data_IF_251104245000
#
_entry.id   IF_251104245000
#
_cell.length_a   1.000
_cell.length_b   1.000
_cell.length_c   1.000
_cell.angle_alpha   90.00
_cell.angle_beta   90.00
_cell.angle_gamma   90.00
#
_symmetry.space_group_name_H-M   'P 1'
#
loop_
_entity.id
_entity.type
_entity.pdbx_description
1 polymer ?
#
# COMPACT_ATOMS: atom_id res chain seq x y z
N UNK A 1 16.69 16.50 3.86
CA UNK A 1 15.35 16.33 4.70
C UNK A 1 14.90 15.29 5.36
N UNK A 2 14.77 15.81 6.28
CA UNK A 2 14.42 14.38 7.78
C UNK A 2 13.69 13.46 7.72
N UNK A 3 12.94 13.81 7.09
CA UNK A 3 11.30 12.54 6.64
C UNK A 3 11.46 12.00 5.27
N UNK A 4 12.42 12.23 4.34
CA UNK A 4 12.41 11.55 3.26
C UNK A 4 12.09 9.95 3.48
N UNK A 5 12.96 8.94 4.16
CA UNK A 5 12.66 7.70 4.39
C UNK A 5 10.96 7.45 4.86
N UNK A 6 10.54 8.17 5.76
CA UNK A 6 8.95 8.16 6.18
C UNK A 6 8.32 8.20 4.41
N UNK A 7 8.30 9.35 3.78
CA UNK A 7 7.50 9.37 2.39
C UNK A 7 7.68 8.29 1.51
N UNK A 8 9.22 7.58 1.36
CA UNK A 8 8.81 6.55 1.01
C UNK A 8 8.52 5.41 1.67
N UNK A 9 8.93 5.12 2.33
CA UNK A 9 7.39 4.19 3.38
C UNK A 9 6.16 4.21 3.03
N UNK A 10 5.82 5.23 2.97
CA UNK A 10 4.10 5.55 2.73
C UNK A 10 3.76 5.04 1.42
N UNK A 11 4.80 6.03 0.72
CA UNK A 11 4.65 5.66 -1.07
C UNK A 11 4.79 4.06 -1.32
N UNK A 12 5.68 3.47 -0.97
CA UNK A 12 5.51 2.31 -1.19
C UNK A 12 4.80 1.10 -0.51
N UNK A 13 3.92 1.24 0.45
CA UNK A 13 2.84 1.09 0.85
C UNK A 13 1.48 0.88 -0.11
N UNK A 14 1.28 2.15 -0.29
CA UNK A 14 -0.02 2.71 -1.37
C UNK A 14 0.45 2.22 -2.48
N UNK A 15 1.16 2.35 -3.05
CA UNK A 15 2.02 1.54 -4.46
C UNK A 15 1.31 0.11 -4.65
N UNK A 16 2.00 0.05 -3.45
CA UNK A 16 1.67 -1.91 -3.54
C UNK A 16 0.26 -1.75 -3.30
N UNK A 17 -0.85 -1.74 -2.15
CA UNK A 17 -1.92 -1.74 -2.26
C UNK A 17 -2.61 -1.15 -3.47
N UNK A 18 -2.37 -0.06 -4.81
CA UNK A 18 -2.60 0.01 -5.98
C UNK A 18 -1.86 -1.52 -6.70
N UNK A 19 -0.82 -1.39 -6.63
CA UNK A 19 -0.36 -2.78 -7.75
C UNK A 19 -1.23 -3.95 -7.18
N UNK A 20 -1.44 -4.35 -5.82
CA UNK A 20 -1.85 -4.99 -5.90
C UNK A 20 -3.30 -5.67 -6.28
N UNK A 21 -4.32 -4.62 -6.19
CA UNK A 21 -5.67 -3.99 -6.74
C UNK A 21 -5.62 -4.76 -8.00
N UNK A 22 -4.86 -3.90 -8.88
CA UNK A 22 -4.86 -4.06 -10.61
C UNK A 22 -4.01 -5.24 -10.64
N UNK A 23 -3.17 -6.18 -10.28
CA UNK A 23 -2.95 -7.41 -10.43
C UNK A 23 -4.26 -8.34 -10.38
N UNK A 24 -4.44 -8.30 -9.03
CA UNK A 24 -5.99 -8.90 -8.48
C UNK A 24 -7.25 -9.08 -9.46
N UNK A 25 -7.38 -7.89 -10.00
CA UNK A 25 -8.40 -7.72 -11.05
C UNK A 25 -7.98 -8.01 -12.34
N UNK A 26 -6.68 -8.13 -12.88
CA UNK A 26 -6.27 -8.52 -14.14
C UNK A 26 -6.01 -10.27 -13.72
N UNK A 27 -5.67 -10.74 -12.89
CA UNK A 27 -5.30 -12.37 -12.75
C UNK A 27 -6.98 -12.64 -12.29
N UNK A 28 -7.88 -12.24 -11.95
CA UNK A 28 -9.35 -12.46 -11.52
C UNK A 28 -9.43 -13.17 -10.22
N UNK A 29 -8.57 -12.69 -8.90
CA UNK A 29 -8.25 -13.68 -7.54
C UNK A 29 -9.25 -12.27 -6.58
N UNK A 30 -10.00 -12.81 -6.46
CA UNK A 30 -10.76 -12.61 -6.15
C UNK A 30 -10.49 -11.89 -4.40
N UNK A 31 -9.62 -12.77 -3.69
CA UNK A 31 -8.69 -12.10 -2.25
C UNK A 31 -7.70 -10.86 -2.76
N UNK A 32 -7.29 -10.61 -4.06
CA UNK A 32 -6.13 -9.65 -3.95
C UNK A 32 -7.14 -8.18 -4.46
N UNK A 33 -8.53 -8.30 -4.32
CA UNK A 33 -9.30 -7.46 -5.41
C UNK A 33 -10.23 -6.57 -4.18
N UNK A 34 -9.82 -5.07 -3.96
CA UNK A 34 -10.75 -4.03 -3.36
C UNK A 34 -11.91 -4.41 -4.04
N UNK A 35 -12.86 -4.94 -3.36
CA UNK A 35 -13.99 -5.58 -3.59
C UNK A 35 -14.88 -4.08 -2.61
N UNK A 36 -15.50 -3.50 -3.56
CA UNK A 36 -15.98 -2.21 -2.86
C UNK A 36 -17.95 -2.56 -3.65
N UNK A 37 -18.83 -3.40 -2.57
CA UNK A 37 -20.01 -3.64 -2.36
C UNK A 37 -20.80 -2.41 -1.82
N UNK A 38 -20.99 -1.88 -3.33
CA UNK A 38 -22.44 -0.80 -3.64
C UNK A 38 -23.87 -1.50 -2.85
N UNK A 39 -24.63 -1.72 -1.73
CA UNK A 39 -25.76 -1.59 -1.55
C UNK A 39 -26.52 -0.58 -1.16
N UNK A 40 -27.38 -0.06 -2.31
CA UNK A 40 -28.30 0.72 -1.98
C UNK A 40 -29.47 0.11 -1.14
N UNK A 41 -29.42 0.80 0.57
CA UNK A 41 -30.29 0.34 1.09
C UNK A 41 -30.81 1.56 0.84
N UNK A 42 -32.63 1.38 0.91
CA UNK A 42 -33.52 2.74 0.59
C UNK A 42 -33.64 3.62 1.84
N UNK A 43 -32.51 3.77 2.61
CA UNK A 43 -32.10 4.41 3.68
C UNK A 43 -30.77 5.19 4.12
N UNK A 44 -29.85 4.89 3.44
CA UNK A 44 -28.62 5.29 2.89
C UNK A 44 -27.47 4.44 2.64
N UNK A 45 -26.79 5.04 1.72
CA UNK A 45 -25.59 3.72 1.54
C UNK A 45 -25.12 3.41 2.09
N UNK A 46 -24.70 2.02 2.72
CA UNK A 46 -23.48 1.51 2.99
C UNK A 46 -22.61 1.50 1.95
N UNK A 47 -21.42 1.52 1.91
CA UNK A 47 -20.17 1.70 1.18
C UNK A 47 -19.04 0.36 2.07
N UNK A 48 -19.25 -0.89 1.79
CA UNK A 48 -18.45 -1.92 2.14
C UNK A 48 -16.82 -2.06 1.21
N UNK A 49 -15.98 -1.95 1.81
CA UNK A 49 -14.49 -1.76 1.01
C UNK A 49 -14.25 -3.33 2.24
N UNK A 50 -14.02 -4.34 1.02
CA UNK A 50 -13.37 -5.77 1.47
C UNK A 50 -12.17 -5.78 1.25
N UNK A 51 -10.65 -5.91 1.94
CA UNK A 51 -9.53 -5.97 1.54
C UNK A 51 -9.49 -7.08 2.27
N UNK A 52 -8.67 -8.03 1.56
CA UNK A 52 -7.47 -9.32 2.66
C UNK A 52 -6.49 -9.02 3.46
N UNK A 53 -6.44 -9.44 4.46
CA UNK A 53 -5.15 -9.29 5.54
C UNK A 53 -3.58 -9.65 4.86
N UNK A 54 -3.51 -10.47 3.64
CA UNK A 54 -2.62 -10.76 2.82
C UNK A 54 -1.81 -9.34 2.31
N UNK A 55 -3.66 -8.92 1.36
CA UNK A 55 -2.52 -7.59 0.63
C UNK A 55 -1.81 -6.15 1.48
N UNK A 56 -2.59 -6.52 2.87
CA UNK A 56 -1.69 -5.29 3.79
C UNK A 56 -0.66 -5.75 4.51
N UNK A 57 -0.64 -6.90 4.74
CA UNK A 57 0.97 -7.91 4.92
C UNK A 57 1.73 -7.45 3.81
N UNK A 58 1.56 -7.75 2.67
CA UNK A 58 2.51 -7.49 1.47
C UNK A 58 3.07 -5.93 1.61
N UNK A 59 1.88 -5.13 1.54
CA UNK A 59 2.15 -3.57 1.34
C UNK A 59 2.57 -3.25 2.41
N UNK A 60 2.62 -3.92 3.73
CA UNK A 60 3.17 -3.77 5.14
C UNK A 60 5.09 -3.80 5.20
N UNK A 61 5.32 -5.05 3.96
CA UNK A 61 6.38 -5.62 3.47
C UNK A 61 7.25 -4.18 3.05
N UNK A 62 6.36 -4.21 1.99
CA UNK A 62 7.34 -3.33 1.03
C UNK A 62 7.51 -1.97 1.32
N UNK A 63 6.60 -1.36 2.44
CA UNK A 63 6.58 -0.23 3.15
C UNK A 63 7.96 0.04 3.97
N UNK A 64 8.27 -1.42 4.60
CA UNK A 64 9.42 -1.73 5.47
C UNK A 64 10.93 -1.51 5.00
N UNK A 65 10.50 -2.25 3.31
CA UNK A 65 11.90 -2.29 3.04
C UNK A 65 12.13 -0.76 2.17
N UNK A 66 11.07 -0.06 2.19
CA UNK A 66 11.17 1.27 1.13
C UNK A 66 11.99 2.22 1.95
N UNK A 67 11.53 1.73 3.67
CA UNK A 67 11.65 2.90 4.83
C UNK A 67 13.44 2.49 4.65
N UNK A 68 13.40 1.01 4.99
CA UNK A 68 15.33 0.81 5.42
C UNK A 68 16.13 0.93 4.60
N UNK A 69 15.24 1.06 2.79
CA UNK A 69 16.31 1.69 1.50
C UNK A 69 16.70 3.03 1.83
N UNK A 70 15.49 3.82 1.90
CA UNK A 70 15.31 5.26 2.18
C UNK A 70 16.25 6.04 3.60
N UNK A 71 16.47 5.16 4.62
CA UNK A 71 17.24 5.47 5.51
C UNK A 71 18.80 4.73 5.39
N UNK A 72 18.89 4.16 4.50
CA UNK A 72 20.63 3.69 4.30
C UNK A 72 21.18 4.60 3.31
N UNK A 73 20.06 5.01 1.92
CA UNK A 73 20.76 6.10 1.16
C UNK A 73 21.36 7.64 1.39
N UNK A 74 20.08 7.65 2.72
CA UNK A 74 20.22 8.96 3.52
C UNK A 74 21.38 9.02 4.70
N UNK A 75 21.83 7.54 4.99
CA UNK A 75 22.91 7.74 5.87
C UNK A 75 24.39 8.01 5.06
N UNK A 76 24.33 7.48 3.71
CA UNK A 76 25.41 7.34 2.66
C UNK A 76 25.85 8.61 2.43
N UNK A 77 24.85 9.33 1.87
CA UNK A 77 25.16 10.37 1.78
C UNK A 77 25.40 11.49 2.56
N UNK A 78 25.41 11.35 3.99
CA UNK A 78 25.32 12.18 5.07
C UNK A 78 27.30 11.98 5.41
N UNK A 79 27.43 10.49 5.23
CA UNK A 79 29.51 10.65 4.72
C UNK A 79 29.81 11.15 3.98
N UNK A 80 29.58 11.51 2.83
CA UNK A 80 30.04 11.48 1.85
C UNK A 80 30.21 13.40 1.94
N UNK A 81 29.72 13.84 2.52
CA UNK A 81 29.41 15.20 2.45
C UNK A 81 29.89 15.80 3.86
#
# INVERSE_FOLDING_TARGET
MKYMPYYMSLLGFFLTLIFLAIIGKVLNIDWLILLYDFREISNGGIVEARISWITIILATIVSYLSWKLGKKKFQDDKLSS
#
